data_IF_606644286214
#
_entry.id   IF_606644286214
#
_cell.length_a   1.000
_cell.length_b   1.000
_cell.length_c   1.000
_cell.angle_alpha   90.00
_cell.angle_beta   90.00
_cell.angle_gamma   90.00
#
_symmetry.space_group_name_H-M   'P 1'
#
loop_
_entity.id
_entity.type
_entity.pdbx_description
1 polymer ?
#
# COMPACT_ATOMS: atom_id res chain seq x y z
N UNK A 1 10.72 0.45 13.97
CA UNK A 1 10.59 0.11 12.52
C UNK A 1 10.73 -0.67 11.49
N UNK A 2 9.87 -0.41 10.91
CA UNK A 2 9.24 -1.65 9.67
C UNK A 2 10.42 -1.76 8.53
N UNK A 3 10.32 -2.55 8.09
CA UNK A 3 11.42 -3.43 7.22
C UNK A 3 10.79 -2.92 5.55
N UNK A 4 9.45 -3.15 5.74
CA UNK A 4 8.65 -2.92 4.29
C UNK A 4 7.53 -2.69 4.73
N UNK A 5 6.80 -1.38 3.97
CA UNK A 5 5.17 -0.53 4.31
C UNK A 5 4.58 -0.67 2.66
N UNK A 6 3.71 -1.32 2.76
CA UNK A 6 2.91 -1.76 1.70
C UNK A 6 2.04 -0.87 1.30
N UNK A 7 1.75 -0.20 0.01
CA UNK A 7 1.21 1.18 0.36
C UNK A 7 -0.12 0.67 -0.74
N UNK A 8 -1.42 0.27 -0.83
CA UNK A 8 -2.64 0.48 -1.55
C UNK A 8 -3.23 2.22 -2.09
N UNK A 9 -4.27 2.27 -2.71
CA UNK A 9 -4.60 3.50 -3.29
C UNK A 9 -5.78 3.73 -2.38
N UNK A 10 -6.47 2.97 -1.95
CA UNK A 10 -7.24 3.47 -1.09
C UNK A 10 -8.51 2.07 -0.57
N UNK A 11 -9.23 1.64 0.66
CA UNK A 11 -10.04 0.56 0.68
C UNK A 11 -11.42 0.41 -0.15
N UNK A 12 -11.27 -0.60 -0.97
CA UNK A 12 -12.58 -1.57 -1.52
C UNK A 12 -13.52 -1.44 -0.65
N UNK A 13 -14.90 -1.57 -1.01
CA UNK A 13 -16.08 -1.12 0.08
C UNK A 13 -15.77 -2.51 0.79
N UNK A 14 -15.28 -3.72 -0.21
CA UNK A 14 -15.49 -4.93 1.27
C UNK A 14 -14.47 -5.25 2.09
N UNK A 15 -13.07 -4.88 1.74
CA UNK A 15 -12.15 -4.51 2.72
C UNK A 15 -12.21 -3.17 3.99
N UNK A 16 -12.98 -2.40 3.14
CA UNK A 16 -13.53 -1.68 4.34
C UNK A 16 -14.30 -2.03 5.18
N UNK A 17 -15.70 -2.56 4.44
CA UNK A 17 -16.66 -3.52 5.53
C UNK A 17 -15.68 -4.39 6.62
N UNK A 18 -14.52 -5.22 6.03
CA UNK A 18 -14.38 -6.19 6.71
C UNK A 18 -13.21 -5.82 8.22
N UNK A 19 -12.71 -4.17 7.51
CA UNK A 19 -11.45 -3.85 8.38
C UNK A 19 -10.26 -4.06 8.21
N UNK A 20 -9.74 -4.88 6.91
CA UNK A 20 -8.92 -5.89 7.12
C UNK A 20 -8.09 -5.29 5.46
N UNK A 21 -6.71 -5.38 5.31
CA UNK A 21 -6.18 -5.34 3.77
C UNK A 21 -6.29 -5.56 2.93
N UNK A 22 -6.68 -5.47 2.04
CA UNK A 22 -6.94 -6.45 0.42
C UNK A 22 -7.67 -7.81 0.69
N UNK A 23 -8.93 -7.47 1.44
CA UNK A 23 -9.48 -8.47 2.01
C UNK A 23 -10.77 -8.70 1.09
N UNK A 24 -10.81 -7.81 -0.51
CA UNK A 24 -12.22 -7.85 -1.40
C UNK A 24 -11.71 -9.66 -1.94
N UNK A 25 -13.00 -10.22 -2.78
CA UNK A 25 -13.42 -11.52 -2.87
C UNK A 25 -12.12 -11.16 -4.43
N UNK A 26 -11.68 -12.15 -4.56
CA UNK A 26 -10.71 -11.92 -5.76
C UNK A 26 -9.72 -11.47 -6.30
N UNK A 27 -9.32 -10.31 -4.97
CA UNK A 27 -8.03 -10.05 -4.65
C UNK A 27 -6.79 -11.23 -4.49
N UNK A 28 -5.93 -10.88 -4.95
CA UNK A 28 -4.71 -11.86 -4.98
C UNK A 28 -3.60 -11.21 -4.38
N UNK A 29 -3.44 -10.24 -3.34
CA UNK A 29 -2.45 -10.01 -2.84
C UNK A 29 -2.31 -10.89 -1.87
N UNK A 30 -2.82 -11.46 -0.95
CA UNK A 30 -2.33 -13.14 -0.12
C UNK A 30 -1.73 -13.84 -0.26
N UNK A 31 -2.38 -13.98 -1.25
CA UNK A 31 -1.83 -15.33 -2.27
C UNK A 31 -0.18 -14.89 -2.81
N UNK A 32 -0.33 -13.82 -3.59
CA UNK A 32 1.23 -13.34 -4.40
C UNK A 32 2.06 -12.97 -2.31
N UNK A 33 1.62 -12.54 -1.67
CA UNK A 33 2.77 -12.48 -0.89
C UNK A 33 3.35 -14.04 -0.29
N UNK A 34 2.73 -14.73 -0.49
CA UNK A 34 2.67 -16.13 0.21
C UNK A 34 4.18 -16.56 -0.70
N UNK A 35 3.42 -16.19 -2.43
CA UNK A 35 4.35 -17.45 -3.58
C UNK A 35 5.44 -16.25 -3.52
N UNK A 36 5.30 -15.21 -2.98
CA UNK A 36 6.64 -13.98 -3.21
C UNK A 36 7.34 -14.83 -2.09
N UNK A 37 7.50 -15.50 -1.29
CA UNK A 37 8.14 -15.83 -0.02
C UNK A 37 8.63 -14.76 0.97
N UNK A 38 7.73 -13.79 0.47
CA UNK A 38 7.79 -12.78 2.27
C UNK A 38 7.22 -13.15 3.26
N UNK A 39 6.36 -14.02 3.32
CA UNK A 39 5.81 -15.13 4.66
C UNK A 39 5.99 -16.79 4.24
N UNK A 40 6.48 -16.86 5.19
CA UNK A 40 6.73 -18.70 5.50
C UNK A 40 5.78 -19.34 5.21
N UNK A 41 4.41 -18.56 5.40
CA UNK A 41 3.14 -19.30 5.48
C UNK A 41 2.31 -18.72 4.92
N UNK A 42 0.76 -19.24 4.29
CA UNK A 42 0.03 -18.19 3.67
C UNK A 42 -0.77 -18.06 4.90
N UNK A 43 -1.15 -16.65 4.94
CA UNK A 43 -2.24 -15.54 5.21
C UNK A 43 -3.23 -15.47 4.64
N UNK A 44 -4.10 -14.68 5.52
CA UNK A 44 -5.46 -14.29 5.12
C UNK A 44 -5.62 -12.71 5.60
N UNK A 45 -6.57 -12.17 5.24
CA UNK A 45 -6.59 -10.35 5.18
C UNK A 45 -6.87 -10.53 6.89
N UNK A 46 -7.42 -11.12 7.53
CA UNK A 46 -7.89 -11.67 9.04
C UNK A 46 -6.55 -11.41 9.83
N UNK A 47 -5.55 -11.86 9.09
CA UNK A 47 -4.11 -11.83 10.25
C UNK A 47 -3.37 -10.92 9.85
N UNK A 48 -4.09 -9.81 9.20
CA UNK A 48 -3.02 -8.42 8.56
C UNK A 48 -2.00 -8.03 9.37
N UNK A 49 -2.76 -8.15 11.01
CA UNK A 49 -2.05 -7.22 11.73
C UNK A 49 -0.60 -8.12 12.08
N UNK A 50 -0.53 -9.58 11.97
CA UNK A 50 0.80 -10.16 12.37
C UNK A 50 1.51 -10.08 11.63
N UNK A 51 1.28 -9.61 10.63
CA UNK A 51 2.65 -9.22 9.58
C UNK A 51 3.96 -8.00 10.12
N UNK A 52 3.12 -7.36 11.15
CA UNK A 52 3.92 -6.21 11.81
C UNK A 52 4.85 -6.93 12.83
N UNK A 53 4.88 -8.22 13.23
CA UNK A 53 5.55 -9.03 13.76
C UNK A 53 6.75 -9.48 12.62
N UNK A 54 6.47 -9.55 11.80
CA UNK A 54 8.17 -9.49 10.47
C UNK A 54 8.19 -8.19 9.96
N UNK A 55 8.05 -7.07 10.30
CA UNK A 55 8.10 -5.78 9.97
C UNK A 55 7.70 -5.08 8.76
N UNK A 56 6.49 -6.09 8.60
CA UNK A 56 5.86 -5.61 7.19
C UNK A 56 4.45 -4.79 7.44
N UNK A 57 4.11 -3.76 7.30
CA UNK A 57 3.23 -3.03 7.43
C UNK A 57 2.40 -2.58 6.37
N UNK A 58 1.00 -1.57 6.61
CA UNK A 58 0.36 -1.27 5.62
C UNK A 58 0.21 0.10 5.73
N UNK A 59 -0.47 0.95 4.63
CA UNK A 59 -1.23 2.35 4.46
C UNK A 59 -2.09 2.16 2.92
N UNK A 60 -3.07 3.19 2.91
CA UNK A 60 -3.75 3.66 1.69
C UNK A 60 -2.92 5.13 1.36
N UNK A 61 -3.06 5.50 0.57
CA UNK A 61 -2.64 6.68 -0.01
C UNK A 61 -3.77 7.92 0.65
N UNK A 62 -5.22 7.33 -0.12
CA UNK A 62 -6.49 7.93 0.29
C UNK A 62 -7.24 7.47 1.50
N UNK A 63 -7.99 7.36 2.32
CA UNK A 63 -8.82 6.86 3.63
C UNK A 63 -9.94 6.22 3.01
N UNK A 64 -10.38 7.17 2.28
CA UNK A 64 -12.02 6.66 2.16
C UNK A 64 -11.93 5.38 0.77
N UNK A 65 -13.21 4.85 1.49
CA UNK A 65 -13.52 3.49 0.88
C UNK A 65 -14.53 3.94 -0.36
N UNK A 66 -14.29 3.46 -1.64
CA UNK A 66 -15.18 3.61 -2.51
C UNK A 66 -14.73 2.19 -3.57
N UNK A 67 -15.88 1.76 -4.70
CA UNK A 67 -16.10 0.86 -5.17
C UNK A 67 -14.67 0.69 -5.95
N UNK A 68 -13.92 1.40 -6.64
CA UNK A 68 -12.66 1.72 -7.33
C UNK A 68 -12.17 2.58 -7.12
N UNK A 69 -10.91 2.95 -7.61
CA UNK A 69 -10.07 3.87 -7.69
C UNK A 69 -10.35 5.39 -8.14
N UNK A 70 -11.44 4.81 -9.04
CA UNK A 70 -11.87 6.19 -10.06
C UNK A 70 -13.22 7.13 -9.64
N UNK A 71 -13.36 6.38 -8.57
CA UNK A 71 -14.29 7.27 -7.64
C UNK A 71 -13.38 8.36 -6.60
N UNK A 72 -12.44 7.94 -6.87
CA UNK A 72 -11.11 9.29 -5.76
C UNK A 72 -11.11 10.80 -6.61
N UNK A 73 -11.51 11.65 -6.07
CA UNK A 73 -11.23 12.86 -7.02
C UNK A 73 -9.42 13.37 -6.44
N UNK A 74 -9.68 14.43 -7.58
CA UNK A 74 -7.97 14.81 -7.37
C UNK A 74 -7.43 15.41 -6.25
N UNK A 75 -8.04 15.85 -5.51
CA UNK A 75 -8.14 16.97 -4.13
C UNK A 75 -7.84 15.58 -3.29
N UNK A 76 -8.73 14.60 -3.01
CA UNK A 76 -8.37 13.51 -2.00
C UNK A 76 -6.87 12.62 -2.31
N UNK A 77 -6.72 12.64 -3.58
CA UNK A 77 -5.48 12.14 -3.94
C UNK A 77 -4.39 13.27 -3.81
N UNK A 78 -3.94 13.92 -4.08
CA UNK A 78 -3.17 14.98 -3.58
C UNK A 78 -2.87 15.21 -2.36
N UNK A 79 -3.81 15.53 -1.53
CA UNK A 79 -4.53 15.36 0.13
C UNK A 79 -3.72 13.96 0.79
N UNK A 80 -3.93 13.17 -0.40
CA UNK A 80 -3.47 11.62 0.56
C UNK A 80 -2.08 11.78 0.24
N UNK A 81 -1.27 11.78 -1.11
CA UNK A 81 0.09 11.92 -1.18
C UNK A 81 1.19 12.57 -0.06
N UNK A 82 0.35 13.94 0.01
CA UNK A 82 1.33 14.77 1.44
C UNK A 82 1.09 13.73 2.71
N UNK A 83 0.00 13.48 3.04
CA UNK A 83 -0.21 12.31 4.26
C UNK A 83 0.87 10.97 4.26
N UNK A 84 0.93 10.76 3.13
CA UNK A 84 1.84 9.59 3.13
C UNK A 84 2.98 9.76 3.00
N UNK A 85 3.25 10.92 2.46
CA UNK A 85 5.05 11.75 2.29
C UNK A 85 5.29 12.01 4.38
N UNK A 86 4.34 12.72 4.93
CA UNK A 86 4.64 12.55 6.26
C UNK A 86 4.44 11.46 6.95
N UNK A 87 3.68 10.76 6.21
CA UNK A 87 3.74 9.11 7.73
C UNK A 87 5.26 8.34 7.32
N UNK A 88 5.41 8.70 5.92
CA UNK A 88 6.92 7.98 5.46
C UNK A 88 8.33 8.61 6.34
N UNK A 89 8.16 10.03 6.44
CA UNK A 89 9.31 10.57 6.92
C UNK A 89 8.92 10.28 8.12
N UNK A 90 8.06 10.21 9.16
CA UNK A 90 7.66 9.97 10.60
C UNK A 90 8.20 8.57 10.88
N UNK A 91 7.39 7.11 10.44
CA UNK A 91 7.98 5.95 10.53
C UNK A 91 8.99 5.50 10.09
N UNK A 92 9.63 6.12 9.00
CA UNK A 92 10.99 5.70 8.32
C UNK A 92 11.56 4.19 8.32
N UNK A 93 10.09 3.68 7.13
CA UNK A 93 10.26 2.11 6.84
C UNK A 93 11.95 1.98 5.52
N UNK A 94 12.26 0.91 5.59
CA UNK A 94 13.64 0.84 5.02
C UNK A 94 12.63 0.27 3.44
N UNK A 95 11.63 -0.24 3.09
CA UNK A 95 11.07 0.06 1.96
C UNK A 95 9.70 0.59 1.72
N UNK A 96 9.45 1.58 0.73
CA UNK A 96 7.60 1.94 0.56
C UNK A 96 7.62 1.00 -1.06
N UNK A 97 6.73 0.19 -0.56
CA UNK A 97 6.17 -0.66 -2.27
C UNK A 97 4.59 -0.04 -2.23
N UNK A 98 4.81 0.75 -3.57
CA UNK A 98 3.05 0.93 -4.27
C UNK A 98 2.80 0.03 -4.69
N UNK A 99 1.63 -0.55 -4.25
CA UNK A 99 1.34 -1.87 -4.76
C UNK A 99 0.34 -1.42 -5.70
N UNK A 100 0.58 -1.30 -7.25
CA UNK A 100 0.06 -0.54 -8.08
C UNK A 100 0.38 0.66 -8.71
N UNK A 101 0.80 0.80 -10.33
CA UNK A 101 1.51 1.37 -11.02
C UNK A 101 1.07 3.07 -11.31
N UNK A 102 -0.33 3.42 -11.23
CA UNK A 102 -0.84 4.39 -10.74
C UNK A 102 -0.74 4.90 -9.50
N UNK A 103 -0.90 4.19 -8.18
CA UNK A 103 -0.59 4.81 -7.19
C UNK A 103 0.76 5.56 -6.75
N UNK A 104 1.74 4.98 -7.38
CA UNK A 104 3.15 5.33 -7.83
C UNK A 104 3.37 6.70 -8.67
N UNK A 105 2.65 6.57 -9.58
CA UNK A 105 2.64 7.75 -10.83
C UNK A 105 1.72 8.91 -10.16
N UNK A 106 1.00 8.67 -9.47
CA UNK A 106 0.37 9.55 -8.72
C UNK A 106 0.85 10.78 -7.52
N UNK A 107 1.51 9.82 -6.69
CA UNK A 107 2.79 10.19 -5.29
C UNK A 107 3.98 10.68 -6.49
N UNK A 108 5.16 10.36 -6.93
CA UNK A 108 5.73 10.60 -7.52
C UNK A 108 5.84 12.10 -8.95
N UNK A 109 4.56 11.91 -9.18
CA UNK A 109 4.20 12.80 -9.97
C UNK A 109 5.06 12.01 -11.62
N UNK A 110 6.00 10.67 -11.31
CA UNK A 110 6.38 10.46 -13.21
C UNK A 110 5.44 9.62 -13.84
N UNK A 111 5.56 9.57 -14.96
CA UNK A 111 4.78 8.51 -15.79
C UNK A 111 5.99 7.63 -16.77
N UNK A 112 7.26 7.81 -16.64
CA UNK A 112 8.40 6.78 -17.20
C UNK A 112 9.18 6.15 -16.36
N UNK A 113 8.63 5.33 -15.56
CA UNK A 113 9.21 4.51 -14.61
C UNK A 113 8.96 3.10 -15.11
N UNK A 114 10.20 1.97 -14.80
CA UNK A 114 9.86 0.74 -14.41
C UNK A 114 9.57 0.30 -13.53
N UNK A 115 8.61 -1.33 -13.32
CA UNK A 115 8.26 -1.74 -12.37
C UNK A 115 9.85 -2.24 -11.66
N UNK A 116 9.13 -2.24 -10.68
CA UNK A 116 10.28 -2.86 -8.82
C UNK A 116 11.20 -1.76 -8.57
N UNK A 117 12.39 -1.57 -8.23
CA UNK A 117 12.99 -0.66 -7.23
C UNK A 117 13.49 0.35 -8.29
N UNK A 118 12.92 1.88 -7.41
CA UNK A 118 13.19 3.10 -8.46
C UNK A 118 14.82 3.56 -7.94
N UNK A 119 15.35 4.19 -8.83
CA UNK A 119 16.97 4.62 -8.93
C UNK A 119 16.60 6.09 -7.67
N UNK A 120 15.53 6.77 -7.79
CA UNK A 120 15.48 7.83 -6.40
C UNK A 120 14.62 7.11 -5.17
N UNK A 121 15.63 7.53 -3.80
CA UNK A 121 14.43 7.32 -2.30
C UNK A 121 13.49 8.31 -2.21
N UNK A 122 12.62 7.95 -1.68
CA UNK A 122 11.46 8.48 -1.09
C UNK A 122 11.58 9.31 -0.09
N UNK A 123 11.45 10.43 0.72
CA UNK A 123 12.09 11.37 1.59
C UNK A 123 11.45 10.56 2.88
N UNK A 124 12.45 10.14 2.92
CA UNK A 124 12.35 9.05 4.71
C UNK A 124 12.54 7.72 4.46
N UNK A 125 12.19 7.25 3.68
CA UNK A 125 12.79 5.95 3.41
C UNK A 125 14.25 5.61 3.00
#
# INVERSE_FOLDING_TARGET
NLDIIIIGINPGLFAAYKGHHYAGPGNHFWKCLYLSGLTSEQMTADEDYKLLQVGIGFTNMVQRATKGSADLTRKEIKEGSQILLEKLQHFKPKIAVFNGKLIFEVFSGKKDFNFGRQPDLVDGT
#
